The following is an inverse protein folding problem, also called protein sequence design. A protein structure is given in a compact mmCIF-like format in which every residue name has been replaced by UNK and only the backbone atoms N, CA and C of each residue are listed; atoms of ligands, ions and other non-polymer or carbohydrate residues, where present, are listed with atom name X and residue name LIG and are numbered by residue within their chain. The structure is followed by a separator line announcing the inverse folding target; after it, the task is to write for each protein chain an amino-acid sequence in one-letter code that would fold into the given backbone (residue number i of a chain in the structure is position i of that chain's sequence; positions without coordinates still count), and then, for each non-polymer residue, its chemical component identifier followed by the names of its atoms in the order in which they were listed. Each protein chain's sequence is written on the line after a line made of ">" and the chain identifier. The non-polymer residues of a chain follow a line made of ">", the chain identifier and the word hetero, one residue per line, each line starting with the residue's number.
data_IF_239362247527
#
_entry.id   IF_239362247527
#
_cell.length_a   1.000
_cell.length_b   1.000
_cell.length_c   1.000
_cell.angle_alpha   90.00
_cell.angle_beta   90.00
_cell.angle_gamma   90.00
#
_symmetry.space_group_name_H-M   'P 1'
#
loop_
_entity.id
_entity.type
_entity.pdbx_description
1 polymer ?
#
# COMPACT_ATOMS: atom_id res chain seq x y z
N UNK A 1 -9.81 7.61 14.43
CA UNK A 1 -8.86 7.00 12.76
C UNK A 1 -7.41 6.98 12.55
N UNK A 2 -6.86 5.69 12.67
CA UNK A 2 -5.21 6.48 12.05
C UNK A 2 -4.84 6.13 11.25
N UNK A 3 -4.64 6.28 9.59
CA UNK A 3 -4.05 5.51 8.44
C UNK A 3 -2.85 6.12 8.55
N UNK A 4 -2.22 4.80 8.72
CA UNK A 4 -0.96 4.60 8.27
C UNK A 4 -0.42 4.34 7.17
N UNK A 5 0.95 4.59 6.55
CA UNK A 5 1.41 4.06 4.88
C UNK A 5 2.22 2.62 5.63
N UNK A 6 1.59 1.72 5.06
CA UNK A 6 2.36 0.39 4.98
C UNK A 6 3.61 0.27 4.41
N UNK A 7 3.75 1.44 2.99
CA UNK A 7 4.84 1.15 2.08
C UNK A 7 4.05 2.23 0.54
N UNK A 8 4.47 1.52 -0.46
CA UNK A 8 4.46 2.65 -1.70
C UNK A 8 3.51 1.60 -2.28
N UNK A 9 2.25 0.79 -1.91
CA UNK A 9 1.19 0.27 -1.97
C UNK A 9 0.42 0.01 -1.32
N UNK A 10 0.34 0.10 0.08
CA UNK A 10 -0.97 0.16 0.92
C UNK A 10 -1.21 0.85 2.03
N UNK A 11 -2.05 1.36 2.34
CA UNK A 11 -2.57 1.99 3.66
C UNK A 11 -3.22 0.85 4.90
N UNK A 12 -2.60 0.50 6.13
CA UNK A 12 -3.32 0.29 6.91
C UNK A 12 -4.44 1.46 7.98
N UNK A 13 -5.69 1.01 8.03
CA UNK A 13 -6.71 1.91 8.59
C UNK A 13 -7.02 1.41 10.25
N UNK A 14 -6.66 1.85 11.00
CA UNK A 14 -7.18 1.33 12.39
C UNK A 14 -8.25 2.11 12.89
N UNK A 15 -9.32 1.34 13.45
CA UNK A 15 -10.81 1.92 14.02
C UNK A 15 -9.98 1.62 15.20
N UNK A 16 -9.65 2.09 16.40
CA UNK A 16 -9.93 1.96 17.56
C UNK A 16 -10.73 2.46 18.53
N UNK A 17 -11.51 3.01 18.03
CA UNK A 17 -12.31 3.52 18.74
C UNK A 17 -14.02 3.00 18.56
N UNK A 18 -14.14 2.30 17.48
CA UNK A 18 -15.66 1.51 16.98
C UNK A 18 -15.86 0.25 17.05
N UNK A 19 -16.80 -0.20 17.39
CA UNK A 19 -17.43 -1.55 17.35
C UNK A 19 -17.83 -1.82 15.92
N UNK A 20 -17.18 -2.73 15.48
CA UNK A 20 -17.53 -3.25 14.14
C UNK A 20 -18.28 -4.71 13.56
N UNK A 21 -19.59 -4.84 13.29
CA UNK A 21 -19.41 -6.43 13.01
C UNK A 21 -19.26 -6.60 11.78
N UNK A 22 -18.68 -8.00 11.89
CA UNK A 22 -18.31 -8.58 10.31
C UNK A 22 -19.08 -10.00 10.95
N UNK A 23 -19.44 -10.71 10.10
CA UNK A 23 -20.27 -11.68 10.12
C UNK A 23 -21.12 -12.28 10.98
N UNK A 24 -21.41 -11.25 12.11
CA UNK A 24 -22.74 -11.19 13.29
C UNK A 24 -21.52 -10.98 14.30
N UNK A 25 -19.98 -10.99 14.44
CA UNK A 25 -19.15 -11.12 15.45
C UNK A 25 -18.49 -9.34 15.82
N UNK A 26 -19.01 -9.01 17.09
CA UNK A 26 -18.60 -7.27 17.26
C UNK A 26 -17.21 -7.26 17.15
N UNK A 27 -16.41 -6.80 17.28
CA UNK A 27 -15.06 -6.25 16.91
C UNK A 27 -14.48 -4.90 17.29
N UNK A 28 -13.25 -4.83 18.32
CA UNK A 28 -12.73 -3.61 18.53
C UNK A 28 -11.46 -3.18 18.12
N UNK A 29 -11.02 -2.16 17.33
CA UNK A 29 -9.28 -1.63 17.27
C UNK A 29 -9.12 -2.67 16.39
N UNK A 30 -10.10 -2.88 14.75
CA UNK A 30 -9.51 -3.76 13.79
C UNK A 30 -8.98 -2.72 12.87
N UNK A 31 -8.05 -3.05 12.37
CA UNK A 31 -7.25 -3.04 11.57
C UNK A 31 -7.65 -3.50 10.01
N UNK A 32 -7.85 -2.61 9.20
CA UNK A 32 -8.10 -2.88 7.34
C UNK A 32 -6.78 -2.78 6.61
N UNK A 33 -6.05 -3.72 5.95
CA UNK A 33 -4.90 -3.37 5.00
C UNK A 33 -5.53 -3.26 3.62
N UNK A 34 -5.03 -2.41 2.98
CA UNK A 34 -5.82 -2.18 1.73
C UNK A 34 -4.72 -1.54 0.74
N UNK A 35 -5.17 -1.87 -0.70
CA UNK A 35 -4.21 -1.69 -1.53
C UNK A 35 -4.79 -0.22 -1.91
N UNK A 36 -3.91 1.01 -2.80
CA UNK A 36 -4.06 1.77 -3.77
C UNK A 36 -5.08 1.42 -4.89
N UNK A 37 -5.72 1.71 -5.52
CA UNK A 37 -5.86 1.74 -6.98
C UNK A 37 -5.10 1.60 -7.84
N UNK A 38 -4.79 0.65 -8.63
CA UNK A 38 -4.45 0.74 -10.35
C UNK A 38 -5.05 1.59 -11.06
N UNK A 39 -3.83 2.17 -12.23
CA UNK A 39 -4.10 3.24 -12.96
C UNK A 39 -5.57 2.88 -13.66
N UNK A 40 -6.24 1.79 -14.44
CA UNK A 40 -7.20 1.56 -14.82
C UNK A 40 -8.18 1.63 -13.91
N UNK A 41 -8.03 1.11 -12.80
CA UNK A 41 -9.42 0.87 -11.88
C UNK A 41 -9.84 2.49 -11.51
N UNK A 42 -8.94 3.34 -11.27
CA UNK A 42 -9.17 4.65 -10.90
C UNK A 42 -9.54 5.40 -11.77
N UNK A 43 -9.10 5.53 -13.42
CA UNK A 43 -9.82 5.88 -14.53
C UNK A 43 -10.77 5.79 -14.75
N UNK A 44 -11.44 4.22 -14.44
CA UNK A 44 -12.79 3.56 -14.49
C UNK A 44 -13.98 4.63 -13.72
N UNK A 45 -13.22 4.09 -12.01
CA UNK A 45 -13.34 4.97 -11.21
C UNK A 45 -14.18 6.49 -11.49
N UNK A 46 -13.03 7.53 -11.88
CA UNK A 46 -13.10 9.11 -12.28
C UNK A 46 -14.02 8.80 -13.47
N UNK A 47 -14.47 7.95 -14.62
CA UNK A 47 -15.21 8.08 -15.85
C UNK A 47 -16.61 7.93 -15.41
N UNK A 48 -16.86 7.15 -13.91
CA UNK A 48 -18.63 7.03 -13.74
C UNK A 48 -18.90 8.03 -12.83
N UNK A 49 -17.85 8.89 -11.85
CA UNK A 49 -18.38 9.79 -10.76
C UNK A 49 -20.02 10.49 -11.05
N UNK A 50 -20.91 10.29 -10.44
CA UNK A 50 -21.92 10.91 -11.11
C UNK A 50 -22.43 12.16 -9.77
N UNK A 51 -23.57 13.02 -9.94
CA UNK A 51 -24.52 13.22 -8.69
C UNK A 51 -25.26 12.52 -8.13
N UNK A 52 -25.41 10.96 -8.69
CA UNK A 52 -26.26 10.22 -7.82
C UNK A 52 -25.56 9.35 -6.74
N UNK A 53 -26.38 10.17 -5.60
CA UNK A 53 -26.00 9.35 -4.36
C UNK A 53 -26.36 7.64 -4.26
N UNK A 54 -26.78 7.06 -5.37
CA UNK A 54 -27.14 5.62 -5.70
C UNK A 54 -25.82 4.58 -6.34
N UNK A 55 -25.39 5.69 -7.44
CA UNK A 55 -24.10 5.36 -7.88
C UNK A 55 -22.71 5.50 -7.10
N UNK A 56 -22.84 6.25 -6.35
CA UNK A 56 -21.66 6.30 -5.17
C UNK A 56 -21.49 5.88 -4.52
N UNK A 57 -22.67 5.12 -3.52
CA UNK A 57 -22.61 4.35 -2.88
C UNK A 57 -22.27 2.88 -3.63
N UNK A 58 -22.65 2.77 -4.46
CA UNK A 58 -22.39 0.89 -5.33
C UNK A 58 -20.98 1.37 -5.76
N UNK A 59 -20.40 2.22 -5.97
CA UNK A 59 -19.15 2.50 -6.39
C UNK A 59 -18.11 2.36 -5.10
N UNK A 60 -18.63 2.99 -3.66
CA UNK A 60 -17.97 3.06 -2.63
C UNK A 60 -17.69 1.50 -2.56
N UNK A 61 -18.86 0.34 -2.72
CA UNK A 61 -18.52 -0.53 -1.84
C UNK A 61 -17.59 -1.22 -2.87
N UNK A 62 -17.94 -1.40 -4.27
CA UNK A 62 -16.90 -2.07 -5.24
C UNK A 62 -15.25 -1.58 -5.06
N UNK A 63 -15.13 -0.17 -4.68
CA UNK A 63 -13.98 0.18 -4.71
C UNK A 63 -13.07 -0.53 -3.34
N UNK A 64 -14.00 -0.44 -2.18
CA UNK A 64 -13.63 -1.20 -1.08
C UNK A 64 -13.35 -2.97 -1.55
N UNK A 65 -14.13 -3.88 -1.88
CA UNK A 65 -13.85 -5.07 -2.36
C UNK A 65 -13.11 -5.19 -3.09
N UNK A 66 -12.80 -4.54 -3.89
CA UNK A 66 -11.32 -4.36 -5.34
C UNK A 66 -10.15 -4.30 -4.40
N UNK A 67 -9.75 -3.36 -3.60
CA UNK A 67 -9.04 -2.76 -2.55
C UNK A 67 -8.42 -3.36 -1.24
N UNK A 68 -9.40 -4.14 -0.46
CA UNK A 68 -9.26 -5.17 0.67
C UNK A 68 -8.83 -6.10 0.47
N UNK A 69 -7.10 -5.91 1.29
CA UNK A 69 -6.31 -7.24 1.21
C UNK A 69 -6.71 -8.47 2.17
N UNK A 70 -6.54 -7.40 3.39
CA UNK A 70 -7.21 -8.49 4.56
C UNK A 70 -7.57 -7.34 6.04
N UNK A 71 -7.97 -8.10 6.73
CA UNK A 71 -8.62 -7.69 7.91
C UNK A 71 -7.35 -8.20 8.95
N UNK A 72 -6.63 -7.61 9.53
CA UNK A 72 -5.41 -8.15 10.80
C UNK A 72 -6.47 -9.00 11.41
N UNK A 73 -6.05 -10.27 11.63
CA UNK A 73 -6.76 -11.33 12.93
C UNK A 73 -7.94 -12.11 12.29
N UNK A 74 -8.45 -11.49 11.41
CA UNK A 74 -9.52 -12.11 10.72
C UNK A 74 -9.28 -12.60 9.12
N UNK A 75 -9.55 -14.35 9.30
CA UNK A 75 -9.04 -15.00 8.22
C UNK A 75 -10.10 -15.32 7.13
N UNK A 76 -11.32 -15.01 7.93
CA UNK A 76 -12.93 -15.29 7.13
C UNK A 76 -13.73 -14.37 6.22
N UNK A 77 -13.93 -14.73 4.96
CA UNK A 77 -14.86 -13.97 4.22
C UNK A 77 -15.30 -12.91 4.81
N UNK A 78 -15.46 -11.74 4.14
CA UNK A 78 -16.01 -10.43 5.22
C UNK A 78 -16.94 -10.29 4.64
N UNK A 79 -18.23 -10.31 5.17
CA UNK A 79 -19.62 -9.91 4.77
C UNK A 79 -20.00 -8.42 4.45
N UNK A 80 -19.48 -7.67 3.67
CA UNK A 80 -19.73 -6.55 3.57
C UNK A 80 -21.31 -5.63 4.38
N UNK A 81 -22.29 -6.44 3.18
CA UNK A 81 -23.48 -6.38 3.40
C UNK A 81 -23.81 -6.41 5.52
N UNK A 82 -22.84 -6.87 6.09
CA UNK A 82 -22.91 -7.14 7.56
C UNK A 82 -22.55 -5.57 8.40
N UNK A 83 -21.74 -4.60 7.51
CA UNK A 83 -20.58 -3.86 7.73
C UNK A 83 -21.19 -2.31 7.65
N UNK A 84 -20.94 -1.91 8.78
CA UNK A 84 -21.75 -0.61 9.11
C UNK A 84 -21.19 0.44 7.44
N UNK A 85 -22.18 0.95 7.08
CA UNK A 85 -21.91 2.03 5.51
C UNK A 85 -20.85 2.99 5.27
N UNK A 86 -20.81 3.44 7.05
CA UNK A 86 -20.17 4.70 7.07
C UNK A 86 -18.63 3.90 7.29
N UNK A 87 -17.74 3.21 7.31
CA UNK A 87 -16.57 2.44 7.67
C UNK A 87 -16.16 2.24 5.65
N UNK A 88 -17.09 1.66 5.05
CA UNK A 88 -16.59 0.82 3.64
C UNK A 88 -16.93 2.46 3.18
N UNK A 89 -17.49 3.74 3.11
CA UNK A 89 -17.13 5.26 2.74
C UNK A 89 -15.95 5.83 3.19
N UNK A 90 -15.62 5.13 4.42
CA UNK A 90 -14.46 6.15 5.08
C UNK A 90 -13.08 5.31 4.07
N UNK A 91 -13.17 4.06 4.26
CA UNK A 91 -12.07 3.30 3.61
C UNK A 91 -11.96 3.68 1.69
N UNK A 92 -13.30 3.83 1.29
CA UNK A 92 -12.88 3.74 -0.10
C UNK A 92 -12.69 5.26 -0.61
N UNK A 93 -13.56 5.86 0.55
CA UNK A 93 -12.71 7.49 0.04
C UNK A 93 -11.13 7.92 -0.14
N UNK A 94 -10.71 7.38 1.54
CA UNK A 94 -9.49 7.27 1.83
C UNK A 94 -8.63 6.71 0.45
N UNK A 95 -8.83 5.41 -0.19
CA UNK A 95 -8.34 4.98 -1.14
C UNK A 95 -8.26 5.77 -2.20
N UNK A 96 -9.35 5.95 -2.81
CA UNK A 96 -9.69 7.17 -3.92
C UNK A 96 -9.16 8.47 -3.60
N UNK A 97 -8.84 9.03 -2.86
CA UNK A 97 -8.04 10.32 -2.57
C UNK A 97 -6.80 9.99 -2.04
N UNK A 98 -6.18 8.95 -1.41
CA UNK A 98 -4.76 8.65 -1.82
C UNK A 98 -4.21 8.24 -3.32
N UNK A 99 -5.19 7.84 -3.96
CA UNK A 99 -4.35 6.93 -5.04
C UNK A 99 -4.86 8.36 -6.44
N UNK A 100 -5.91 9.41 -6.23
CA UNK A 100 -5.72 10.83 -7.31
C UNK A 100 -4.57 11.08 -6.49
N UNK A 101 -4.14 11.53 -5.32
CA UNK A 101 -2.72 12.59 -5.52
C UNK A 101 -1.88 11.63 -6.21
N UNK A 102 -1.10 10.26 -6.21
CA UNK A 102 -0.16 10.33 -6.88
C UNK A 102 -0.96 10.12 -8.50
N UNK A 103 -1.88 10.05 -9.11
CA UNK A 103 -2.37 9.91 -9.96
C UNK A 103 -2.41 11.66 -10.90
N UNK A 104 -2.90 12.97 -9.93
CA UNK A 104 -3.19 13.73 -10.37
C UNK A 104 -1.43 14.94 -10.25
N UNK A 105 -0.98 14.36 -8.99
CA UNK A 105 0.55 15.08 -9.25
C UNK A 105 1.39 14.28 -8.65
N UNK A 106 1.89 13.85 -9.92
CA UNK A 106 3.23 12.82 -10.18
C UNK A 106 4.28 12.96 -9.48
N UNK A 107 4.63 14.63 -9.93
CA UNK A 107 5.87 15.05 -8.88
C UNK A 107 6.21 15.06 -7.46
N UNK A 108 4.68 15.27 -7.22
CA UNK A 108 5.04 15.01 -5.30
C UNK A 108 4.75 13.92 -5.27
N UNK A 109 4.02 12.70 -5.44
CA UNK A 109 4.34 11.88 -5.64
C UNK A 109 5.30 10.78 -5.58
N UNK A 110 6.42 11.24 -6.57
CA UNK A 110 7.79 10.87 -6.50
C UNK A 110 8.24 11.33 -5.76
N UNK A 111 8.29 12.75 -5.39
CA UNK A 111 9.06 13.49 -4.42
C UNK A 111 8.93 12.80 -2.72
N UNK A 112 7.80 12.34 -2.38
CA UNK A 112 7.21 11.90 -1.04
C UNK A 112 7.59 10.52 -1.43
N UNK A 113 7.81 9.59 -1.93
CA UNK A 113 8.73 8.01 -2.17
C UNK A 113 9.91 8.48 -1.73
N UNK A 114 10.65 9.31 -2.69
CA UNK A 114 11.43 9.18 -2.95
C UNK A 114 12.47 9.57 -1.03
N UNK A 115 11.53 10.67 -0.52
CA UNK A 115 12.11 11.60 1.24
C UNK A 115 11.97 9.70 2.00
N UNK A 116 10.67 8.84 1.61
CA UNK A 116 10.67 7.57 2.80
C UNK A 116 11.51 6.79 1.96
N UNK A 117 12.40 6.53 1.08
CA UNK A 117 13.18 5.52 0.48
C UNK A 117 14.37 5.64 1.68
N UNK A 118 14.68 4.27 1.81
CA UNK A 118 15.82 4.12 2.84
C UNK A 118 16.70 3.17 2.17
N UNK A 119 18.35 2.91 2.82
CA UNK A 119 19.23 2.70 2.03
C UNK A 119 18.52 0.91 1.82
N UNK A 120 17.94 0.08 2.34
CA UNK A 120 17.68 -1.54 2.40
C UNK A 120 16.99 -1.03 0.80
N UNK A 121 16.13 -0.03 0.52
CA UNK A 121 15.29 -0.11 -0.76
C UNK A 121 16.01 0.32 -1.93
N UNK A 122 17.18 0.67 -1.89
CA UNK A 122 18.36 0.96 -2.93
C UNK A 122 18.97 -0.44 -2.97
N UNK A 123 19.31 -1.36 -2.02
CA UNK A 123 20.28 -2.13 -2.06
C UNK A 123 18.94 -3.29 -3.11
N UNK A 124 17.76 -3.22 -2.71
CA UNK A 124 16.58 -4.11 -3.48
C UNK A 124 16.76 -3.55 -5.07
N UNK A 125 16.92 -2.59 -5.52
CA UNK A 125 16.65 -2.26 -6.81
C UNK A 125 18.19 -2.51 -7.48
N UNK A 126 19.37 -1.94 -6.69
CA UNK A 126 20.57 -3.00 -7.26
C UNK A 126 20.45 -4.41 -7.46
N UNK A 127 20.16 -5.34 -6.14
CA UNK A 127 20.15 -6.63 -6.58
C UNK A 127 19.17 -7.40 -7.48
N UNK A 128 17.76 -6.61 -7.74
CA UNK A 128 16.90 -6.86 -8.40
C UNK A 128 17.76 -6.76 -9.89
N UNK A 129 18.05 -5.81 -10.26
CA UNK A 129 18.66 -5.23 -11.53
C UNK A 129 19.98 -6.48 -11.95
N UNK A 130 20.70 -6.74 -10.71
CA UNK A 130 21.90 -6.85 -11.29
C UNK A 130 21.87 -8.76 -11.31
N UNK A 131 20.99 -9.34 -10.22
CA UNK A 131 20.86 -10.48 -10.29
C UNK A 131 19.31 -11.34 -11.10
N UNK A 132 18.98 -10.39 -11.50
CA UNK A 132 17.61 -10.44 -12.59
C UNK A 132 16.47 -10.90 -11.73
N UNK A 133 16.12 -10.40 -10.78
CA UNK A 133 15.32 -11.00 -9.87
C UNK A 133 14.01 -9.84 -9.79
N UNK A 134 12.70 -10.60 -9.95
CA UNK A 134 11.70 -9.35 -10.12
C UNK A 134 11.35 -8.83 -8.76
N UNK A 135 11.38 -7.52 -9.06
CA UNK A 135 11.40 -6.39 -8.00
C UNK A 135 10.21 -6.93 -6.64
N UNK A 136 8.97 -7.09 -7.22
CA UNK A 136 8.02 -7.90 -6.22
C UNK A 136 8.89 -9.19 -5.39
N UNK A 137 9.68 -10.02 -6.07
CA UNK A 137 10.30 -10.88 -5.35
C UNK A 137 11.29 -10.25 -4.45
N UNK A 138 11.75 -9.59 -4.87
CA UNK A 138 13.05 -8.88 -3.68
C UNK A 138 12.53 -8.14 -2.31
N UNK A 139 11.39 -7.64 -2.65
CA UNK A 139 10.54 -6.72 -1.74
C UNK A 139 10.25 -7.69 -0.63
N UNK A 140 10.25 -8.74 -0.43
CA UNK A 140 10.15 -10.12 0.09
C UNK A 140 11.03 -10.84 0.95
N UNK A 141 12.29 -10.50 0.01
CA UNK A 141 13.66 -11.12 0.50
C UNK A 141 14.40 -10.52 2.26
N UNK A 142 14.64 -11.63 2.52
CA UNK A 142 15.07 -12.03 3.60
C UNK A 142 16.24 -10.83 3.74
N UNK A 143 16.14 -10.02 5.08
CA UNK A 143 17.57 -9.12 4.91
C UNK A 143 18.65 -9.32 4.84
N UNK A 144 19.13 -10.38 5.72
CA UNK A 144 20.41 -10.96 5.52
C UNK A 144 20.74 -11.49 3.83
N UNK A 145 19.85 -11.82 3.64
CA UNK A 145 20.10 -12.58 2.61
C UNK A 145 20.02 -11.44 1.33
N UNK A 146 19.59 -10.39 1.20
CA UNK A 146 19.69 -9.02 0.22
C UNK A 146 21.06 -8.55 0.96
N UNK A 147 21.37 -8.31 1.57
CA UNK A 147 22.41 -7.50 2.31
C UNK A 147 23.58 -8.91 1.70
N UNK A 148 23.73 -9.89 2.04
CA UNK A 148 24.47 -10.69 1.24
C UNK A 148 24.71 -10.74 -0.19
N UNK A 149 23.74 -10.19 -0.95
CA UNK A 149 23.98 -10.45 -2.22
C UNK A 149 24.19 -9.37 -3.31
N UNK A 150 24.14 -8.26 -1.97
CA UNK A 150 24.98 -6.63 -2.66
C UNK A 150 25.81 -6.12 -1.94
N UNK A 151 26.64 -7.23 -1.27
CA UNK A 151 28.28 -7.10 -0.76
C UNK A 151 28.60 -8.30 -1.86
N UNK A 152 27.94 -9.23 -2.28
CA UNK A 152 28.82 -9.81 -3.67
C UNK A 152 28.46 -9.12 -4.57
N UNK A 153 27.68 -8.20 -4.62
CA UNK A 153 27.88 -7.25 -6.24
C UNK A 153 28.84 -5.83 -5.56
N UNK A 154 29.10 -5.70 -4.20
CA UNK A 154 30.08 -4.31 -4.14
C UNK A 154 31.14 -4.95 -4.50
N UNK A 155 31.57 -6.17 -3.96
CA UNK A 155 33.14 -6.63 -4.25
C UNK A 155 33.24 -7.15 -5.83
N UNK A 156 32.37 -7.17 -6.53
CA UNK A 156 32.07 -7.89 -7.90
C UNK A 156 32.09 -6.67 -8.91
N UNK A 157 31.66 -5.91 -8.33
CA UNK A 157 31.43 -4.64 -9.63
C UNK A 157 31.60 -3.04 -8.35
N UNK A 158 32.87 -2.78 -8.02
CA UNK A 158 33.57 -2.00 -6.83
C UNK A 158 33.10 -0.40 -8.23
N UNK A 159 33.62 -0.35 -9.23
CA UNK A 159 33.35 0.83 -9.74
C UNK A 159 31.46 1.23 -9.77
N UNK A 160 31.14 0.57 -9.54
CA UNK A 160 29.42 0.31 -9.74
C UNK A 160 28.38 0.67 -8.49
N UNK A 161 29.78 0.22 -7.20
CA UNK A 161 28.57 0.23 -6.15
C UNK A 161 28.39 1.53 -5.30
N UNK A 162 27.02 1.92 -4.89
CA UNK A 162 26.97 2.38 -4.25
C UNK A 162 27.83 2.67 -2.67
N UNK A 163 28.68 3.83 -2.91
CA UNK A 163 29.24 3.83 -1.00
C UNK A 163 28.55 4.44 -0.13
N UNK A 164 28.52 3.33 1.08
CA UNK A 164 28.20 3.88 1.92
C UNK A 164 29.27 4.22 2.94
N UNK A 165 29.66 5.72 2.52
CA UNK A 165 30.59 6.61 3.21
C UNK A 165 29.75 6.62 3.99
N UNK A 166 30.25 6.40 5.45
CA UNK A 166 29.56 7.54 6.54
C UNK A 166 30.52 8.01 6.64
N UNK A 167 29.42 9.22 6.35
CA UNK A 167 29.96 10.83 7.24
C UNK A 167 30.76 10.45 8.30
N UNK A 168 31.36 10.34 8.54
CA UNK A 168 32.00 10.25 9.87
C UNK A 168 31.56 12.19 10.73
N UNK A 169 30.77 12.14 11.68
CA UNK A 169 30.38 12.73 12.54
C UNK A 169 31.24 13.22 13.25
#
# INVERSE_FOLDING_TARGET
>A
MNIISLGSERIAMSFDLLEINLNGIYYNNLTFVIRLLTYDELSRINSIQTQDALINLVLEEDVFQLTLLEVVGIEDEIDLDSMEAGIVSTISGAVINCSNFYFQDVEAGVAKEMQESNIFNQMQLVVAKNFNIQFKDILVMPIDELVRKFALFQVTFPSEALDFNREEE
#
